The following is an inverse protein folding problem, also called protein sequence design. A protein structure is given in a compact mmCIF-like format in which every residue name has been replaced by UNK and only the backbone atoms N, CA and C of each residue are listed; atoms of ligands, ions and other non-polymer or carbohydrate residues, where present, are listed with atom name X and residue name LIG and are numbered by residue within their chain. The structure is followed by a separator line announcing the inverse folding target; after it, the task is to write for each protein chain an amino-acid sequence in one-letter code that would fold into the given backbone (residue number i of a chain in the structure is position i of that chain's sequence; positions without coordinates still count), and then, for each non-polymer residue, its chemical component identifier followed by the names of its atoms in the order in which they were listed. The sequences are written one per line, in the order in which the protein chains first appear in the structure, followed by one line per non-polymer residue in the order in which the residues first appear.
data_IF_371090788606
#
_entry.id   IF_371090788606
#
_cell.length_a   1.000
_cell.length_b   1.000
_cell.length_c   1.000
_cell.angle_alpha   90.00
_cell.angle_beta   90.00
_cell.angle_gamma   90.00
#
_symmetry.space_group_name_H-M   'P 1'
#
loop_
_entity.id
_entity.type
_entity.pdbx_description
1 polymer ?
#
# COMPACT_ATOMS: atom_id res chain seq x y z
N UNK A 1 37.59 -11.35 -30.58
CA UNK A 1 36.66 -11.35 -31.48
C UNK A 1 35.75 -12.80 -30.37
N UNK A 2 35.49 -13.73 -30.12
CA UNK A 2 35.23 -15.02 -29.25
C UNK A 2 34.97 -14.13 -28.49
N UNK A 3 35.38 -13.61 -26.90
CA UNK A 3 35.33 -13.22 -25.80
C UNK A 3 34.60 -12.38 -25.73
N UNK A 4 34.46 -10.74 -27.00
CA UNK A 4 32.89 -10.09 -27.05
C UNK A 4 31.91 -10.82 -27.62
N UNK A 5 31.95 -11.81 -28.20
CA UNK A 5 30.58 -12.43 -29.11
C UNK A 5 29.81 -13.29 -27.36
N UNK A 6 30.97 -14.13 -27.09
CA UNK A 6 30.42 -14.59 -25.61
C UNK A 6 30.01 -13.90 -24.74
N UNK A 7 30.58 -12.43 -24.28
CA UNK A 7 29.78 -11.37 -23.65
C UNK A 7 28.50 -11.13 -24.29
N UNK A 8 28.10 -10.92 -25.50
CA UNK A 8 27.15 -9.83 -26.44
C UNK A 8 25.89 -11.49 -25.82
N UNK A 9 26.33 -12.49 -26.28
CA UNK A 9 25.81 -13.93 -26.00
C UNK A 9 25.17 -14.29 -24.63
N UNK A 10 26.37 -13.94 -23.69
CA UNK A 10 25.92 -14.05 -21.71
C UNK A 10 24.59 -13.03 -22.24
N UNK A 11 24.75 -11.66 -22.03
CA UNK A 11 23.34 -10.63 -22.03
C UNK A 11 22.55 -10.88 -22.68
N UNK A 12 23.00 -11.20 -23.31
CA UNK A 12 21.49 -11.58 -24.50
C UNK A 12 20.72 -12.60 -23.88
N UNK A 13 21.45 -14.08 -23.56
CA UNK A 13 20.58 -14.82 -22.63
C UNK A 13 20.13 -14.42 -21.52
N UNK A 14 21.06 -13.70 -20.56
CA UNK A 14 20.38 -13.52 -19.92
C UNK A 14 18.77 -12.02 -19.52
N UNK A 15 18.64 -11.52 -20.48
CA UNK A 15 17.77 -10.54 -21.03
C UNK A 15 16.84 -11.71 -21.53
N UNK A 16 16.59 -12.37 -22.34
CA UNK A 16 15.47 -13.61 -23.05
C UNK A 16 15.43 -14.16 -21.92
N UNK A 17 15.47 -15.36 -20.84
CA UNK A 17 15.71 -15.92 -19.62
C UNK A 17 14.97 -15.10 -18.84
N UNK A 18 15.28 -13.76 -18.69
CA UNK A 18 14.84 -13.19 -17.26
C UNK A 18 13.37 -13.12 -17.69
N UNK A 19 13.04 -12.62 -18.96
CA UNK A 19 11.78 -12.17 -19.79
C UNK A 19 10.79 -13.38 -20.09
N UNK A 20 11.55 -14.69 -20.12
CA UNK A 20 11.05 -15.88 -19.97
C UNK A 20 10.34 -16.06 -18.85
N UNK A 21 11.06 -15.96 -17.36
CA UNK A 21 10.42 -16.29 -16.27
C UNK A 21 9.45 -15.38 -16.02
N UNK A 22 9.74 -14.12 -15.67
CA UNK A 22 8.88 -13.16 -15.45
C UNK A 22 7.54 -13.74 -16.16
N UNK A 23 7.71 -13.49 -17.57
CA UNK A 23 5.84 -14.01 -18.26
C UNK A 23 5.57 -15.10 -17.73
N UNK A 24 6.60 -16.35 -17.51
CA UNK A 24 6.21 -17.37 -16.93
C UNK A 24 5.22 -17.56 -15.56
N UNK A 25 5.81 -16.54 -14.51
CA UNK A 25 5.56 -16.69 -12.94
C UNK A 25 4.32 -15.51 -12.68
N UNK A 26 3.84 -14.51 -14.43
CA UNK A 26 2.52 -14.10 -14.35
C UNK A 26 1.66 -14.97 -14.35
N UNK A 27 1.53 -16.26 -14.72
CA UNK A 27 0.75 -16.95 -14.73
C UNK A 27 0.38 -18.30 -13.95
N UNK A 28 1.60 -18.08 -12.87
CA UNK A 28 1.37 -18.88 -11.75
C UNK A 28 1.08 -18.35 -10.53
N UNK A 29 0.63 -19.35 -9.74
CA UNK A 29 0.19 -19.01 -8.38
C UNK A 29 1.48 -19.86 -7.54
N UNK A 30 1.31 -19.37 -6.11
CA UNK A 30 2.58 -19.05 -5.53
C UNK A 30 3.28 -20.43 -5.47
N UNK A 31 1.82 -21.76 -5.45
CA UNK A 31 2.25 -22.64 -5.03
C UNK A 31 2.73 -23.37 -6.73
N UNK A 32 2.73 -23.56 -7.60
CA UNK A 32 3.13 -23.50 -9.34
C UNK A 32 4.18 -22.88 -9.05
N UNK A 33 4.21 -21.86 -8.85
CA UNK A 33 5.53 -21.02 -8.80
C UNK A 33 6.83 -21.69 -8.15
N UNK A 34 6.18 -22.04 -6.82
CA UNK A 34 7.46 -23.09 -6.27
C UNK A 34 7.95 -24.01 -7.17
N UNK A 35 7.26 -25.33 -7.56
CA UNK A 35 7.27 -26.02 -7.95
C UNK A 35 8.40 -25.62 -9.66
N UNK A 36 7.99 -24.48 -10.40
CA UNK A 36 8.29 -24.35 -11.64
C UNK A 36 10.06 -23.43 -11.33
N UNK A 37 10.06 -22.74 -9.95
CA UNK A 37 10.85 -22.43 -9.45
C UNK A 37 12.69 -23.31 -9.08
N UNK A 38 11.89 -24.34 -8.70
CA UNK A 38 12.43 -25.13 -7.77
C UNK A 38 12.98 -26.09 -9.19
N UNK A 39 11.73 -26.72 -10.67
CA UNK A 39 12.39 -27.28 -11.35
C UNK A 39 13.86 -26.46 -12.14
N UNK A 40 13.78 -24.97 -12.72
CA UNK A 40 14.60 -24.41 -12.96
C UNK A 40 15.61 -24.47 -12.19
N UNK A 41 16.09 -24.21 -10.87
CA UNK A 41 16.79 -24.08 -10.16
C UNK A 41 17.99 -25.32 -10.54
N UNK A 42 17.42 -26.60 -10.41
CA UNK A 42 18.15 -27.80 -10.38
C UNK A 42 18.32 -27.94 -12.26
N UNK A 43 17.93 -27.11 -13.29
CA UNK A 43 18.56 -27.13 -14.15
C UNK A 43 19.78 -26.14 -14.40
N UNK A 44 19.53 -24.99 -13.53
CA UNK A 44 20.62 -23.79 -13.71
C UNK A 44 21.99 -24.27 -12.93
N UNK A 45 21.79 -24.78 -11.76
CA UNK A 45 22.42 -25.89 -11.16
C UNK A 45 23.55 -26.78 -11.52
N UNK A 46 22.95 -28.07 -12.05
CA UNK A 46 23.51 -28.47 -13.17
C UNK A 46 23.99 -27.84 -14.83
N UNK A 47 23.74 -26.73 -15.40
CA UNK A 47 24.25 -26.22 -16.09
C UNK A 47 25.87 -25.12 -15.50
N UNK A 48 25.73 -24.87 -14.32
CA UNK A 48 26.65 -24.87 -13.42
C UNK A 48 28.00 -25.65 -13.38
N UNK A 49 27.04 -26.84 -12.69
CA UNK A 49 28.38 -27.63 -12.32
C UNK A 49 28.82 -28.51 -13.80
N UNK A 50 27.92 -28.39 -14.69
CA UNK A 50 28.54 -28.86 -16.03
C UNK A 50 30.03 -28.04 -16.33
N UNK A 51 29.45 -26.96 -16.45
CA UNK A 51 30.30 -25.64 -17.38
C UNK A 51 31.54 -25.70 -16.04
N UNK A 52 31.75 -25.74 -14.55
CA UNK A 52 32.73 -25.92 -14.13
C UNK A 52 33.07 -27.05 -14.35
N UNK A 53 32.70 -28.35 -14.49
CA UNK A 53 33.51 -29.84 -14.89
C UNK A 53 34.15 -29.44 -16.56
N UNK A 54 34.03 -28.90 -17.04
CA UNK A 54 34.31 -28.28 -18.12
C UNK A 54 35.77 -28.07 -17.85
N UNK A 55 35.68 -26.39 -17.64
CA UNK A 55 36.80 -25.53 -16.99
C UNK A 55 38.05 -26.43 -16.48
N UNK A 56 37.26 -27.53 -15.16
CA UNK A 56 38.59 -28.15 -14.81
C UNK A 56 39.55 -29.08 -15.88
N UNK A 57 38.46 -29.93 -16.54
CA UNK A 57 38.52 -30.96 -16.91
C UNK A 57 39.55 -30.54 -18.45
N UNK A 58 39.48 -29.20 -18.87
CA UNK A 58 39.93 -29.05 -20.36
C UNK A 58 39.21 -29.00 -21.26
N UNK A 59 38.05 -29.51 -21.26
CA UNK A 59 37.64 -30.41 -22.54
C UNK A 59 37.27 -29.54 -23.03
N UNK A 60 37.46 -29.47 -24.36
CA UNK A 60 36.56 -28.49 -25.35
C UNK A 60 35.41 -29.00 -25.94
N UNK A 61 34.69 -29.02 -25.49
CA UNK A 61 33.27 -28.63 -25.83
C UNK A 61 32.40 -27.72 -26.25
N UNK A 62 31.00 -28.26 -26.95
CA UNK A 62 30.53 -26.97 -27.70
C UNK A 62 28.83 -27.18 -26.93
N UNK A 63 28.73 -26.15 -25.94
CA UNK A 63 27.64 -26.31 -25.52
C UNK A 63 26.60 -25.39 -25.83
N UNK A 64 25.25 -25.04 -26.97
CA UNK A 64 24.92 -23.80 -27.18
C UNK A 64 26.32 -23.09 -28.23
N UNK A 65 26.19 -21.72 -28.36
CA UNK A 65 26.71 -20.77 -29.05
C UNK A 65 28.74 -21.01 -28.32
N UNK A 66 28.67 -21.19 -26.99
CA UNK A 66 29.60 -20.63 -26.08
C UNK A 66 30.66 -21.97 -26.38
N UNK A 67 32.03 -21.87 -27.05
CA UNK A 67 32.74 -22.68 -27.64
C UNK A 67 34.28 -22.35 -26.92
N UNK A 68 34.92 -23.75 -26.17
CA UNK A 68 35.93 -23.49 -25.51
C UNK A 68 36.17 -23.34 -24.07
N UNK A 69 37.12 -23.26 -23.51
CA UNK A 69 37.45 -22.38 -22.13
C UNK A 69 36.69 -20.96 -21.88
N UNK A 70 36.89 -19.98 -22.65
CA UNK A 70 35.98 -18.77 -22.65
C UNK A 70 34.43 -18.84 -22.39
N UNK A 71 34.03 -20.01 -23.51
CA UNK A 71 32.49 -20.29 -23.74
C UNK A 71 32.33 -21.18 -22.08
N UNK A 72 32.30 -21.97 -21.53
CA UNK A 72 32.35 -22.55 -20.38
C UNK A 72 32.21 -21.51 -19.34
N UNK A 73 33.13 -20.40 -18.92
CA UNK A 73 33.55 -19.35 -18.60
C UNK A 73 32.16 -18.61 -18.53
N UNK A 74 31.96 -18.11 -19.31
CA UNK A 74 30.85 -17.23 -19.35
C UNK A 74 29.49 -18.13 -19.30
N UNK A 75 29.26 -19.52 -19.75
CA UNK A 75 28.17 -20.09 -19.29
C UNK A 75 27.93 -20.33 -17.57
N UNK A 76 29.19 -20.44 -17.17
CA UNK A 76 28.78 -20.36 -15.87
C UNK A 76 28.58 -19.06 -15.16
N UNK A 77 28.65 -17.80 -16.02
CA UNK A 77 28.51 -16.58 -15.02
C UNK A 77 27.13 -16.46 -15.65
N UNK A 78 26.52 -16.59 -16.75
CA UNK A 78 25.00 -16.79 -17.37
C UNK A 78 24.50 -17.69 -16.07
N UNK A 79 24.70 -18.90 -15.85
CA UNK A 79 24.14 -19.89 -14.89
C UNK A 79 23.54 -18.94 -13.78
N UNK A 80 24.68 -17.93 -13.18
CA UNK A 80 24.44 -17.64 -12.11
C UNK A 80 23.73 -16.24 -12.08
N UNK A 81 23.94 -15.48 -13.17
CA UNK A 81 23.17 -14.83 -13.43
C UNK A 81 21.64 -14.76 -13.25
N UNK A 82 20.91 -15.63 -14.52
CA UNK A 82 19.67 -16.57 -14.40
C UNK A 82 19.10 -17.03 -12.80
N UNK A 83 20.25 -17.73 -12.16
CA UNK A 83 19.90 -17.82 -10.96
C UNK A 83 19.13 -16.64 -9.57
N UNK A 84 19.94 -15.54 -9.85
CA UNK A 84 19.85 -14.82 -9.17
C UNK A 84 19.06 -14.02 -9.55
N UNK A 85 17.98 -13.81 -11.11
CA UNK A 85 16.75 -13.11 -11.78
C UNK A 85 16.03 -14.34 -11.61
N UNK A 86 16.18 -15.66 -11.64
CA UNK A 86 14.59 -16.13 -11.17
C UNK A 86 14.46 -15.56 -9.61
N UNK A 87 15.43 -15.45 -8.93
CA UNK A 87 15.51 -15.80 -7.55
C UNK A 87 14.16 -14.29 -7.15
N UNK A 88 14.66 -13.34 -7.61
CA UNK A 88 13.93 -11.80 -7.64
C UNK A 88 12.66 -12.00 -8.47
N UNK A 89 12.77 -12.77 -9.29
CA UNK A 89 11.29 -12.91 -10.12
C UNK A 89 9.99 -13.73 -9.35
N UNK A 90 10.81 -14.54 -8.50
CA UNK A 90 9.66 -15.63 -7.67
C UNK A 90 9.46 -14.56 -6.33
N UNK A 91 10.49 -14.45 -5.73
CA UNK A 91 10.11 -13.60 -4.86
C UNK A 91 9.07 -12.05 -4.68
N UNK A 92 9.36 -11.30 -6.40
CA UNK A 92 8.06 -10.69 -6.96
C UNK A 92 6.71 -11.20 -6.79
N UNK A 93 6.57 -12.14 -7.86
CA UNK A 93 5.30 -13.10 -7.25
C UNK A 93 4.82 -13.49 -5.96
N UNK A 94 5.64 -13.94 -4.78
CA UNK A 94 5.30 -14.38 -4.14
C UNK A 94 5.11 -13.17 -3.86
N UNK A 95 5.18 -12.14 -3.33
CA UNK A 95 5.19 -10.80 -2.66
C UNK A 95 3.69 -10.36 -3.21
N UNK A 96 3.64 -10.32 -4.36
CA UNK A 96 2.15 -9.81 -5.47
C UNK A 96 1.12 -10.38 -5.19
N UNK A 97 1.14 -11.91 -4.82
CA UNK A 97 -0.35 -12.62 -4.54
C UNK A 97 -0.10 -13.10 -3.11
N UNK A 98 0.94 -12.77 -2.50
CA UNK A 98 0.75 -13.16 -1.08
C UNK A 98 -0.07 -11.31 -0.45
N UNK A 99 0.14 -10.23 -0.68
CA UNK A 99 -0.24 -9.53 -0.29
C UNK A 99 -1.25 -8.57 -0.69
N UNK A 100 -2.19 -9.28 -1.86
CA UNK A 100 -3.27 -8.73 -2.47
C UNK A 100 -4.50 -10.32 -1.68
N UNK A 101 -3.94 -10.95 -1.73
CA UNK A 101 -4.89 -12.41 -0.88
C UNK A 101 -5.83 -12.88 -2.25
N UNK A 102 -6.00 -12.24 -3.40
CA UNK A 102 -6.89 -12.37 -4.61
C UNK A 102 -6.07 -13.61 -5.40
N UNK A 103 -6.91 -14.32 -6.16
CA UNK A 103 -6.21 -14.77 -7.31
C UNK A 103 -6.11 -14.35 -8.58
N UNK A 104 -4.95 -13.05 -8.56
CA UNK A 104 -4.57 -12.22 -9.24
C UNK A 104 -4.23 -12.95 -11.02
N UNK A 105 -4.83 -12.03 -12.03
CA UNK A 105 -4.66 -12.39 -13.31
C UNK A 105 -3.39 -12.38 -13.81
N UNK A 106 -3.29 -12.69 -14.96
CA UNK A 106 -1.89 -12.10 -15.94
C UNK A 106 -1.30 -10.94 -15.74
N UNK A 107 -2.39 -10.34 -16.43
CA UNK A 107 -2.20 -8.96 -16.79
C UNK A 107 -2.41 -8.03 -15.02
N UNK A 108 -3.41 -8.07 -14.42
CA UNK A 108 -3.47 -7.45 -13.21
C UNK A 108 -1.66 -7.59 -12.56
N UNK A 109 -1.29 -8.85 -12.73
CA UNK A 109 0.35 -8.80 -11.67
C UNK A 109 1.07 -8.14 -12.47
N UNK A 110 0.84 -7.93 -13.41
CA UNK A 110 1.76 -7.37 -14.78
C UNK A 110 1.91 -5.83 -14.52
N UNK A 111 0.32 -5.46 -14.12
CA UNK A 111 0.33 -3.85 -14.14
C UNK A 111 0.83 -3.44 -12.07
N UNK A 112 0.63 -4.61 -11.34
CA UNK A 112 1.48 -4.51 -10.18
C UNK A 112 2.96 -3.97 -10.00
N UNK A 113 3.42 -5.13 -10.70
CA UNK A 113 4.80 -5.22 -11.39
C UNK A 113 5.42 -3.66 -11.49
N UNK A 114 4.81 -3.34 -12.75
CA UNK A 114 4.92 -1.95 -13.20
C UNK A 114 5.09 -1.16 -12.52
N UNK A 115 3.63 -0.80 -11.84
CA UNK A 115 3.15 0.41 -10.73
C UNK A 115 4.27 0.00 -9.53
N UNK A 116 4.57 -0.79 -9.01
CA UNK A 116 5.50 -0.97 -8.13
C UNK A 116 7.10 -0.26 -8.76
N UNK A 117 7.35 -0.38 -10.26
CA UNK A 117 8.71 0.43 -10.52
C UNK A 117 8.75 1.90 -11.10
N UNK A 118 7.66 2.21 -11.65
CA UNK A 118 6.82 2.68 -12.43
C UNK A 118 5.60 3.21 -11.73
N UNK A 119 5.46 4.29 -10.82
CA UNK A 119 4.21 4.56 -10.63
C UNK A 119 3.34 5.22 -11.93
N UNK A 120 2.80 4.68 -12.28
CA UNK A 120 1.69 5.76 -13.00
C UNK A 120 0.71 5.86 -12.24
N UNK A 121 0.72 7.85 -12.19
CA UNK A 121 -0.47 8.17 -11.65
C UNK A 121 -1.86 7.52 -12.49
N UNK A 122 -2.70 7.03 -12.03
CA UNK A 122 -3.86 6.52 -12.31
C UNK A 122 -4.71 7.70 -12.30
N UNK A 123 -4.78 8.71 -12.09
CA UNK A 123 -5.25 9.90 -12.18
C UNK A 123 -5.21 11.28 -12.82
N UNK A 124 -3.41 10.46 -13.75
CA UNK A 124 -3.14 11.33 -14.46
C UNK A 124 -3.90 11.70 -15.95
N UNK A 125 -4.36 11.02 -16.41
CA UNK A 125 -5.52 11.19 -17.65
C UNK A 125 -6.93 12.44 -16.88
N UNK A 126 -7.09 12.04 -15.82
CA UNK A 126 -8.16 12.90 -15.19
C UNK A 126 -7.93 14.18 -14.71
N UNK A 127 -6.54 14.74 -14.18
CA UNK A 127 -5.77 15.96 -13.90
C UNK A 127 -5.34 16.44 -15.28
N UNK A 128 -5.06 16.20 -16.57
CA UNK A 128 -5.13 16.80 -17.75
C UNK A 128 -6.77 17.50 -18.37
N UNK A 129 -7.28 16.95 -18.07
CA UNK A 129 -8.49 17.56 -18.43
C UNK A 129 -9.29 18.13 -17.37
N UNK A 130 -9.48 17.83 -16.06
CA UNK A 130 -9.69 18.82 -15.14
C UNK A 130 -9.30 20.37 -15.36
N UNK A 131 -10.41 20.97 -14.61
CA UNK A 131 -10.03 22.16 -14.25
C UNK A 131 -9.21 22.38 -12.76
N UNK A 132 -8.20 22.97 -12.48
CA UNK A 132 -7.60 23.39 -11.05
C UNK A 132 -7.75 24.37 -9.90
N UNK A 133 -8.00 24.76 -8.77
CA UNK A 133 -7.93 25.40 -7.90
C UNK A 133 -6.91 25.58 -6.43
N UNK A 134 -6.42 26.30 -6.68
CA UNK A 134 -5.27 26.21 -5.27
C UNK A 134 -6.10 26.72 -4.25
N UNK A 135 -6.40 26.05 -2.91
CA UNK A 135 -6.36 26.58 -1.72
C UNK A 135 -5.39 26.49 -0.81
N UNK A 136 -5.24 27.41 -0.01
CA UNK A 136 -3.85 27.02 0.39
C UNK A 136 -2.55 26.24 -0.32
N UNK A 137 -2.21 24.72 0.75
CA UNK A 137 -1.41 24.04 -0.03
C UNK A 137 -2.18 22.98 -0.55
N UNK A 138 -3.40 22.44 -0.52
CA UNK A 138 -4.46 21.98 -1.88
C UNK A 138 -4.32 22.27 -3.40
N UNK A 139 -3.78 21.55 -4.19
CA UNK A 139 -4.51 21.70 -5.37
C UNK A 139 -5.62 20.64 -5.73
N UNK A 140 -6.51 21.55 -5.99
CA UNK A 140 -7.54 20.88 -6.13
C UNK A 140 -7.98 20.56 -7.89
N UNK A 141 -8.93 19.29 -8.12
CA UNK A 141 -8.67 19.20 -9.28
C UNK A 141 -10.33 18.65 -9.43
N UNK A 142 -11.15 18.89 -10.43
CA UNK A 142 -12.30 18.83 -10.85
C UNK A 142 -13.00 19.01 -12.07
N UNK A 143 -13.89 17.98 -12.76
CA UNK A 143 -14.69 18.62 -13.95
C UNK A 143 -15.33 19.55 -13.81
N UNK A 144 -15.35 20.43 -15.40
CA UNK A 144 -16.24 21.70 -15.11
C UNK A 144 -18.14 21.35 -15.08
N UNK A 145 -18.20 20.45 -15.12
CA UNK A 145 -19.73 19.71 -14.30
C UNK A 145 -19.73 20.05 -12.71
N UNK A 146 -18.52 19.91 -12.33
CA UNK A 146 -18.39 19.39 -10.70
C UNK A 146 -17.87 21.06 -10.03
N UNK A 147 -17.77 22.18 -11.01
CA UNK A 147 -17.60 23.59 -10.18
C UNK A 147 -18.47 24.10 -9.09
N UNK A 148 -19.64 23.10 -8.42
CA UNK A 148 -20.22 23.54 -7.43
C UNK A 148 -19.59 22.79 -6.24
N UNK A 149 -18.93 21.45 -6.13
CA UNK A 149 -18.39 20.73 -5.42
C UNK A 149 -17.31 21.08 -4.86
N UNK A 150 -16.47 22.21 -5.62
CA UNK A 150 -15.59 22.88 -4.84
C UNK A 150 -16.06 23.56 -3.97
N UNK A 151 -16.80 23.99 -3.61
CA UNK A 151 -17.21 24.52 -2.18
C UNK A 151 -17.43 23.58 -1.16
N UNK A 152 -17.50 22.63 -0.70
CA UNK A 152 -16.88 21.63 0.01
C UNK A 152 -15.88 21.68 1.03
N UNK A 153 -14.79 22.07 -0.24
CA UNK A 153 -13.35 22.36 0.25
C UNK A 153 -13.44 23.49 0.71
N UNK A 154 -13.87 24.88 -0.19
CA UNK A 154 -13.89 26.12 0.23
C UNK A 154 -14.42 26.51 1.58
N UNK A 155 -15.40 25.21 1.99
CA UNK A 155 -16.31 26.21 2.92
C UNK A 155 -15.48 25.25 4.24
N UNK A 156 -15.05 23.91 4.28
CA UNK A 156 -14.54 22.66 4.84
C UNK A 156 -13.15 22.80 5.14
N UNK A 157 -12.66 23.55 4.46
CA UNK A 157 -10.84 23.26 4.53
C UNK A 157 -10.31 23.64 5.70
N UNK A 158 -11.00 25.18 6.58
CA UNK A 158 -10.51 25.26 7.87
C UNK A 158 -10.91 24.72 8.99
N UNK A 159 -11.81 23.84 8.66
CA UNK A 159 -12.31 23.28 9.88
C UNK A 159 -11.44 22.06 9.57
N UNK A 160 -11.51 21.40 8.41
CA UNK A 160 -10.80 20.14 8.61
C UNK A 160 -9.24 20.08 8.84
N UNK A 161 -8.46 21.17 8.59
CA UNK A 161 -7.29 22.13 8.93
C UNK A 161 -7.39 21.57 10.70
N UNK A 162 -8.25 22.97 11.14
CA UNK A 162 -8.15 22.81 12.92
C UNK A 162 -8.39 21.20 13.49
N UNK A 163 -9.34 20.61 12.68
CA UNK A 163 -9.48 19.53 13.64
C UNK A 163 -8.19 18.44 13.69
N UNK A 164 -7.29 18.50 12.77
CA UNK A 164 -6.28 17.70 12.26
C UNK A 164 -5.03 18.69 12.68
N UNK A 165 -4.88 19.56 13.03
CA UNK A 165 -3.68 20.32 14.48
C UNK A 165 -4.33 20.29 15.55
N UNK A 166 -5.26 19.84 15.72
CA UNK A 166 -5.85 19.47 17.11
C UNK A 166 -5.56 17.95 17.47
N UNK A 167 -5.22 17.45 16.87
CA UNK A 167 -5.04 15.68 16.73
C UNK A 167 -3.64 15.49 17.00
N UNK A 168 -2.72 16.55 15.76
CA UNK A 168 -1.38 16.15 15.82
C UNK A 168 -0.35 16.76 16.07
N UNK A 169 -1.05 18.04 16.05
CA UNK A 169 -0.26 19.39 16.36
C UNK A 169 0.02 20.55 15.46
N UNK A 170 0.65 21.49 15.11
CA UNK A 170 1.10 22.20 14.04
C UNK A 170 2.13 21.31 13.00
N UNK A 171 1.91 20.73 11.66
CA UNK A 171 2.49 20.65 10.74
C UNK A 171 3.07 21.36 9.66
N UNK A 172 4.14 21.47 9.18
CA UNK A 172 4.31 21.82 7.63
C UNK A 172 3.67 21.53 6.60
N UNK A 173 2.95 22.51 6.42
CA UNK A 173 2.21 21.92 5.15
C UNK A 173 3.31 21.93 3.54
N UNK A 174 2.40 20.57 3.05
CA UNK A 174 3.27 19.88 1.59
C UNK A 174 2.12 20.28 0.71
N UNK A 175 2.17 20.68 -0.17
CA UNK A 175 1.73 20.41 -1.52
C UNK A 175 0.85 19.07 -1.74
N UNK A 176 -0.17 19.08 -1.83
CA UNK A 176 -1.02 17.67 -2.01
C UNK A 176 -2.13 17.83 -3.28
N UNK A 177 -2.50 16.81 -4.04
CA UNK A 177 -3.91 17.01 -5.14
C UNK A 177 -4.79 16.62 -4.29
N UNK A 178 -6.03 17.14 -4.52
CA UNK A 178 -7.31 16.59 -4.30
C UNK A 178 -8.44 16.46 -5.42
N UNK A 179 -8.31 15.31 -5.34
CA UNK A 179 -9.25 14.65 -7.22
C UNK A 179 -10.81 14.94 -6.22
N UNK A 180 -11.51 15.79 -6.86
CA UNK A 180 -12.99 15.33 -6.88
C UNK A 180 -13.47 14.81 -7.90
N UNK A 181 -14.36 13.55 -7.80
CA UNK A 181 -14.75 12.22 -8.57
C UNK A 181 -15.98 12.47 -8.81
N UNK A 182 -16.90 11.87 -9.43
CA UNK A 182 -18.27 11.35 -9.55
C UNK A 182 -18.30 10.12 -9.36
N UNK A 183 -17.55 9.00 -9.74
CA UNK A 183 -17.58 7.93 -9.14
C UNK A 183 -15.90 7.46 -9.06
N UNK A 184 -16.42 6.53 -8.23
CA UNK A 184 -14.41 6.19 -7.86
C UNK A 184 -14.20 5.24 -9.47
N UNK A 185 -13.14 5.53 -9.72
CA UNK A 185 -12.08 5.53 -11.16
C UNK A 185 -12.45 3.44 -11.38
N UNK A 186 -12.70 3.07 -12.52
CA UNK A 186 -12.67 1.63 -12.26
C UNK A 186 -11.38 0.74 -11.78
N UNK A 187 -9.71 1.23 -11.67
CA UNK A 187 -8.73 0.40 -11.01
C UNK A 187 -8.91 0.93 -9.63
N UNK A 188 -10.12 1.69 -9.37
CA UNK A 188 -10.33 1.58 -7.87
C UNK A 188 -11.37 0.32 -7.24
N UNK A 189 -12.47 0.07 -7.93
CA UNK A 189 -13.39 -0.42 -7.96
C UNK A 189 -13.22 -1.80 -7.89
N UNK A 190 -11.81 -2.38 -8.25
CA UNK A 190 -11.43 -4.07 -8.86
C UNK A 190 -10.45 -3.80 -7.30
N UNK A 191 -10.38 -2.81 -6.56
CA UNK A 191 -9.43 -2.78 -5.27
C UNK A 191 -10.30 -3.20 -3.92
N UNK A 192 -12.00 -2.95 -4.02
CA UNK A 192 -12.10 -3.12 -2.70
C UNK A 192 -12.30 -2.58 -1.37
N UNK A 193 -11.06 -1.73 -1.11
CA UNK A 193 -10.27 -1.02 -0.39
C UNK A 193 -10.39 0.01 -0.47
N UNK A 194 -11.34 0.98 -0.75
CA UNK A 194 -11.26 2.16 -1.07
C UNK A 194 -12.86 2.38 -0.17
N UNK A 195 -12.68 3.33 0.94
CA UNK A 195 -14.22 4.14 1.58
C UNK A 195 -14.98 4.28 0.04
N UNK A 196 -15.86 3.91 0.16
CA UNK A 196 -16.56 4.07 -1.18
C UNK A 196 -16.88 5.64 -1.84
N UNK A 197 -16.65 6.36 -0.86
CA UNK A 197 -16.62 7.89 -1.20
C UNK A 197 -15.42 8.96 -1.05
N UNK A 198 -14.07 7.88 -1.12
CA UNK A 198 -12.74 8.82 -0.29
C UNK A 198 -11.58 7.85 -0.59
N UNK A 199 -10.23 8.18 -0.87
CA UNK A 199 -9.36 7.59 -0.86
C UNK A 199 -8.05 8.96 -0.47
N UNK A 200 -7.04 8.29 0.07
CA UNK A 200 -5.85 8.81 0.34
C UNK A 200 -4.24 7.91 -0.24
N UNK A 201 -3.90 8.39 -1.21
CA UNK A 201 -2.35 7.82 -1.26
C UNK A 201 -1.01 8.56 -1.02
N UNK A 202 -0.86 8.20 -0.17
CA UNK A 202 0.93 8.99 0.12
C UNK A 202 2.00 8.68 -0.67
N UNK A 203 1.65 7.58 -1.15
CA UNK A 203 3.01 7.47 -2.54
C UNK A 203 2.66 8.62 -3.81
N UNK A 204 1.78 8.85 -4.15
CA UNK A 204 1.21 9.78 -4.84
C UNK A 204 1.32 11.48 -4.65
N UNK A 205 1.07 11.61 -3.02
CA UNK A 205 0.98 12.87 -2.57
C UNK A 205 -0.59 13.21 -3.30
N UNK A 206 -1.77 12.29 -3.21
CA UNK A 206 -3.00 12.70 -3.89
C UNK A 206 -4.27 12.25 -2.88
N UNK A 207 -5.35 12.68 -2.70
CA UNK A 207 -6.32 12.60 -1.63
C UNK A 207 -7.68 12.39 -2.99
N UNK A 208 -8.59 11.73 -2.90
CA UNK A 208 -9.72 12.12 -3.83
C UNK A 208 -11.05 11.65 -2.95
N UNK A 209 -11.88 12.17 -3.16
CA UNK A 209 -13.09 12.53 -2.81
C UNK A 209 -14.35 12.50 -3.81
N UNK A 210 -15.46 11.41 -3.54
CA UNK A 210 -16.07 10.92 -4.91
C UNK A 210 -17.55 11.74 -4.14
N UNK A 211 -17.88 12.22 -4.96
CA UNK A 211 -19.14 12.99 -5.01
C UNK A 211 -20.26 12.68 -6.04
N UNK A 212 -21.22 11.62 -5.85
CA UNK A 212 -22.11 11.53 -6.92
C UNK A 212 -22.97 13.05 -7.35
N UNK A 213 -23.25 12.64 -8.58
CA UNK A 213 -24.33 14.03 -9.02
C UNK A 213 -25.53 14.34 -8.48
N UNK A 214 -26.11 13.71 -7.95
CA UNK A 214 -27.15 13.72 -7.09
C UNK A 214 -26.57 14.19 -5.46
N UNK A 215 -25.55 14.06 -5.12
CA UNK A 215 -25.68 14.32 -3.84
C UNK A 215 -25.42 15.70 -3.14
N UNK A 216 -26.15 16.07 -1.79
CA UNK A 216 -25.81 17.23 -1.25
C UNK A 216 -24.33 17.53 -0.46
N UNK A 217 -23.91 18.44 -1.19
CA UNK A 217 -22.14 18.57 -1.05
C UNK A 217 -22.25 19.18 0.42
N UNK A 218 -22.98 19.35 0.90
CA UNK A 218 -23.07 20.32 2.18
C UNK A 218 -23.65 19.22 3.48
N UNK A 219 -23.65 17.62 2.85
CA UNK A 219 -24.59 16.84 3.46
C UNK A 219 -23.14 16.39 4.39
N UNK A 220 -23.88 15.78 5.53
CA UNK A 220 -22.64 15.21 6.78
C UNK A 220 -21.55 14.26 6.47
N UNK A 221 -22.40 13.89 5.67
CA UNK A 221 -21.43 12.16 5.07
C UNK A 221 -19.96 13.17 4.21
N UNK A 222 -20.60 13.92 3.34
CA UNK A 222 -19.39 14.00 2.46
C UNK A 222 -18.35 15.55 3.07
N UNK A 223 -19.12 15.97 4.10
CA UNK A 223 -18.22 16.89 4.76
C UNK A 223 -17.39 15.95 5.98
N UNK A 224 -17.86 14.89 6.30
CA UNK A 224 -17.47 13.56 7.04
C UNK A 224 -16.14 12.99 6.09
N UNK A 225 -16.45 12.62 4.95
CA UNK A 225 -15.37 11.87 3.91
C UNK A 225 -14.30 12.97 3.75
N UNK A 226 -14.59 13.99 3.37
CA UNK A 226 -13.50 15.25 3.34
C UNK A 226 -12.26 15.43 4.60
N UNK A 227 -12.69 15.27 5.71
CA UNK A 227 -12.34 15.33 6.82
C UNK A 227 -12.06 14.14 7.15
N UNK A 228 -12.00 12.84 6.83
CA UNK A 228 -11.69 11.62 7.22
C UNK A 228 -10.09 11.37 6.43
N UNK A 229 -10.36 11.57 5.29
CA UNK A 229 -8.92 11.91 3.89
C UNK A 229 -8.11 12.90 4.61
N UNK A 230 -8.49 14.31 4.65
CA UNK A 230 -7.66 14.92 5.25
C UNK A 230 -7.12 14.70 6.60
N UNK A 231 -7.57 14.16 7.53
CA UNK A 231 -6.76 13.61 8.69
C UNK A 231 -5.68 12.62 8.34
N UNK A 232 -5.87 11.77 6.94
CA UNK A 232 -4.81 10.68 6.77
C UNK A 232 -3.76 11.39 6.08
N UNK A 233 -3.96 12.20 5.64
CA UNK A 233 -2.81 13.56 4.94
C UNK A 233 -2.05 13.92 6.53
N UNK A 234 -2.89 14.61 7.27
CA UNK A 234 -1.85 15.13 8.41
C UNK A 234 -1.15 13.80 9.41
N UNK A 235 -2.27 12.91 9.58
CA UNK A 235 -1.34 11.80 9.85
C UNK A 235 0.07 11.50 9.47
N UNK A 236 0.13 11.26 8.04
CA UNK A 236 1.52 10.97 7.22
C UNK A 236 2.18 11.66 7.53
N UNK A 237 1.84 13.02 7.51
CA UNK A 237 3.02 14.53 7.92
C UNK A 237 3.12 14.60 9.36
N UNK A 238 3.10 13.87 10.31
CA UNK A 238 2.93 13.58 11.88
C UNK A 238 3.78 12.51 11.63
N UNK A 239 3.70 11.68 11.16
CA UNK A 239 4.50 10.45 11.18
C UNK A 239 6.12 10.75 9.96
N UNK A 240 6.16 11.49 9.32
CA UNK A 240 7.19 11.65 8.61
C UNK A 240 7.56 12.98 9.59
N UNK A 241 7.50 14.15 10.45
CA UNK A 241 7.83 14.86 11.19
C UNK A 241 8.49 13.75 12.36
N UNK A 242 7.97 13.27 12.86
CA UNK A 242 8.40 12.45 13.84
C UNK A 242 9.38 11.17 13.29
N UNK A 243 9.70 10.99 12.13
CA UNK A 243 10.56 9.40 11.42
C UNK A 243 9.94 8.64 12.28
N UNK A 244 8.50 8.35 12.24
CA UNK A 244 7.97 6.73 12.37
C UNK A 244 7.53 6.23 11.00
N UNK A 245 8.23 5.04 11.18
CA UNK A 245 7.82 3.78 10.15
C UNK A 245 6.07 3.48 9.95
N UNK A 246 5.30 3.92 8.99
CA UNK A 246 3.97 3.24 8.86
C UNK A 246 3.81 2.17 9.47
N UNK A 247 4.19 1.16 8.90
CA UNK A 247 4.04 -0.17 9.18
C UNK A 247 4.17 -0.40 10.77
N UNK A 248 4.52 0.37 11.81
CA UNK A 248 4.98 0.07 13.12
C UNK A 248 3.46 0.62 14.02
N UNK A 249 2.38 0.98 12.89
CA UNK A 249 1.57 1.69 13.15
C UNK A 249 0.02 0.56 12.75
N UNK A 250 -0.96 0.29 13.81
CA UNK A 250 -1.97 -0.93 13.06
C UNK A 250 -2.94 0.10 12.44
N UNK A 251 -3.26 -0.63 11.35
CA UNK A 251 -4.14 0.46 10.32
C UNK A 251 -5.70 0.62 11.30
N UNK A 252 -6.41 -0.64 11.92
CA UNK A 252 -7.42 0.18 13.04
C UNK A 252 -6.98 1.22 14.03
N UNK A 253 -5.94 1.77 14.23
CA UNK A 253 -5.76 2.91 14.84
C UNK A 253 -5.34 4.07 13.60
N UNK A 254 -5.05 3.79 12.62
CA UNK A 254 -4.58 4.87 11.29
C UNK A 254 -6.69 5.30 11.12
N UNK A 255 -7.19 3.84 10.62
CA UNK A 255 -9.12 4.24 10.00
C UNK A 255 -9.38 4.93 11.28
N UNK A 256 -9.16 4.42 12.90
CA UNK A 256 -10.01 5.31 13.85
C UNK A 256 -9.66 6.43 14.20
N UNK A 257 -8.52 7.23 13.85
CA UNK A 257 -8.42 8.17 13.78
C UNK A 257 -8.86 9.32 12.80
N UNK A 258 -8.84 8.74 11.52
CA UNK A 258 -9.24 9.34 10.38
C UNK A 258 -11.37 9.15 10.60
N UNK A 259 -11.71 8.42 10.86
CA UNK A 259 -13.16 8.41 11.32
C UNK A 259 -13.40 9.05 12.67
N UNK A 260 -12.40 9.42 13.62
CA UNK A 260 -12.74 9.80 14.72
C UNK A 260 -12.68 11.53 14.62
N UNK A 261 -11.84 12.01 13.42
CA UNK A 261 -11.80 13.36 12.90
C UNK A 261 -13.24 13.63 11.93
N UNK A 262 -13.23 12.86 11.61
CA UNK A 262 -14.70 12.99 10.28
C UNK A 262 -15.64 13.13 11.26
N UNK A 263 -15.83 12.43 12.11
CA UNK A 263 -17.81 12.91 13.07
C UNK A 263 -17.18 14.07 13.73
N UNK A 264 -15.97 15.14 13.65
CA UNK A 264 -15.61 16.29 14.68
C UNK A 264 -16.76 16.01 15.53
N UNK A 265 -16.51 15.03 16.73
CA UNK A 265 -17.54 15.38 18.04
C UNK A 265 -18.96 14.98 17.97
N UNK A 266 -19.28 14.73 16.68
CA UNK A 266 -20.58 13.64 16.31
C UNK A 266 -20.35 12.35 17.25
N UNK A 267 -21.09 12.10 18.13
CA UNK A 267 -21.16 10.71 18.26
C UNK A 267 -22.53 10.00 17.36
N UNK A 268 -21.79 8.74 16.47
CA UNK A 268 -22.42 8.36 15.95
C UNK A 268 -23.33 6.87 17.14
N UNK A 269 -24.38 6.76 16.71
CA UNK A 269 -25.08 5.79 17.91
C UNK A 269 -25.28 4.84 16.65
N UNK A 270 -23.76 3.71 16.31
CA UNK A 270 -24.07 2.59 15.43
C UNK A 270 -23.67 1.73 16.19
N UNK A 271 -24.68 0.61 16.10
CA UNK A 271 -24.36 -0.73 17.48
C UNK A 271 -23.54 -1.66 17.12
N UNK A 272 -22.58 -2.39 17.47
CA UNK A 272 -21.13 -2.57 17.01
C UNK A 272 -21.50 -4.32 17.60
N UNK A 273 -22.33 -5.03 16.96
CA UNK A 273 -22.52 -6.88 17.36
C UNK A 273 -21.58 -7.60 17.45
N UNK A 274 -20.70 -7.20 16.62
CA UNK A 274 -19.13 -8.30 17.05
C UNK A 274 -18.06 -7.33 16.54
N UNK A 275 -16.72 -8.07 17.53
CA UNK A 275 -15.76 -6.98 17.14
C UNK A 275 -14.73 -8.22 17.04
N UNK A 276 -13.83 -7.73 15.84
CA UNK A 276 -12.73 -8.52 15.48
C UNK A 276 -11.56 -7.90 16.14
N UNK A 277 -10.83 -9.28 16.65
CA UNK A 277 -9.34 -8.69 17.53
C UNK A 277 -8.67 -7.78 17.06
N UNK A 278 -8.18 -6.85 17.73
CA UNK A 278 -7.37 -5.79 16.87
C UNK A 278 -6.02 -6.54 16.84
N UNK A 279 -5.24 -7.58 17.15
CA UNK A 279 -3.89 -7.85 16.75
C UNK A 279 -4.41 -8.35 15.45
N UNK A 280 -5.45 -8.93 14.76
CA UNK A 280 -6.05 -9.48 13.45
C UNK A 280 -5.67 -7.67 12.58
N UNK A 281 -5.95 -6.82 13.29
CA UNK A 281 -6.88 -5.39 12.20
C UNK A 281 -5.01 -4.64 12.21
N UNK A 282 -4.26 -5.47 12.25
CA UNK A 282 -2.79 -4.51 12.12
C UNK A 282 -2.49 -4.35 10.85
N UNK A 283 -2.39 -4.98 10.04
CA UNK A 283 -1.74 -5.08 8.26
C UNK A 283 -3.31 -5.83 7.70
N UNK A 284 -2.91 -4.95 5.96
CA UNK A 284 -3.83 -5.19 5.32
C UNK A 284 -4.38 -6.14 4.66
N UNK A 285 -4.05 -7.35 4.91
CA UNK A 285 -4.77 -8.33 4.33
C UNK A 285 -5.89 -8.84 5.32
N UNK A 286 -5.28 -8.59 6.70
CA UNK A 286 -5.90 -9.17 7.42
C UNK A 286 -7.70 -8.09 7.69
N UNK A 287 -7.32 -6.69 7.30
CA UNK A 287 -7.86 -6.02 7.51
C UNK A 287 -9.13 -6.11 6.22
N UNK A 288 -8.79 -6.66 4.87
CA UNK A 288 -9.70 -6.96 3.66
C UNK A 288 -10.10 -8.15 3.71
N UNK A 289 -9.65 -8.87 4.91
CA UNK A 289 -10.42 -10.02 4.97
C UNK A 289 -11.37 -9.68 5.57
N UNK A 290 -11.14 -8.97 6.90
CA UNK A 290 -12.66 -8.65 8.30
C UNK A 290 -13.54 -8.09 7.07
N UNK A 291 -13.43 -7.07 6.57
CA UNK A 291 -14.09 -6.01 5.47
C UNK A 291 -15.29 -7.59 4.30
N UNK A 292 -14.49 -8.29 4.00
CA UNK A 292 -14.85 -9.24 2.80
C UNK A 292 -15.98 -10.70 4.10
N UNK A 293 -15.38 -10.86 5.39
CA UNK A 293 -16.02 -11.37 6.40
C UNK A 293 -17.44 -10.17 7.17
N UNK A 294 -17.79 -9.43 6.08
CA UNK A 294 -18.38 -8.14 6.68
C UNK A 294 -18.85 -7.72 8.24
N UNK A 295 -17.01 -7.65 8.64
CA UNK A 295 -17.17 -7.07 9.66
C UNK A 295 -17.03 -5.29 9.88
N UNK A 296 -17.88 -5.08 10.90
CA UNK A 296 -17.96 -3.39 10.98
C UNK A 296 -16.14 -2.38 11.63
N UNK A 297 -14.93 -3.13 10.63
CA UNK A 297 -13.65 -2.45 11.47
C UNK A 297 -13.67 -0.86 11.80
N UNK A 298 -14.33 -0.16 10.61
CA UNK A 298 -14.20 1.23 10.55
C UNK A 298 -15.17 1.90 11.94
N UNK A 299 -15.98 1.34 12.07
CA UNK A 299 -16.94 1.60 13.15
C UNK A 299 -16.34 1.24 14.99
N UNK A 300 -15.67 -0.01 15.00
CA UNK A 300 -15.09 -0.91 16.04
C UNK A 300 -13.78 0.44 16.38
N UNK A 301 -12.96 0.64 14.48
CA UNK A 301 -11.28 1.56 15.12
C UNK A 301 -11.72 2.50 15.59
N UNK A 302 -12.89 3.59 15.30
CA UNK A 302 -13.71 4.91 15.43
C UNK A 302 -13.81 4.85 17.64
N UNK A 303 -14.65 3.76 18.00
CA UNK A 303 -15.12 3.47 19.06
C UNK A 303 -13.75 3.51 20.01
N UNK A 304 -12.91 2.69 19.58
CA UNK A 304 -11.20 2.68 20.50
C UNK A 304 -10.35 3.96 20.36
N UNK A 305 -10.49 4.52 18.79
CA UNK A 305 -10.11 6.06 19.50
C UNK A 305 -10.87 6.77 20.69
N UNK A 306 -12.24 7.13 20.26
CA UNK A 306 -13.03 7.47 20.77
C UNK A 306 -12.93 7.13 22.48
N UNK A 307 -12.56 6.13 22.70
CA UNK A 307 -12.48 5.51 24.64
C UNK A 307 -11.14 6.46 24.84
N UNK A 308 -10.28 6.14 23.82
CA UNK A 308 -8.94 6.70 24.46
C UNK A 308 -8.68 8.28 24.56
N UNK A 309 -9.68 9.12 23.34
CA UNK A 309 -9.72 10.54 23.39
C UNK A 309 -10.40 10.83 24.66
N UNK A 310 -11.76 10.24 25.19
CA UNK A 310 -12.55 10.44 26.16
C UNK A 310 -12.37 10.62 27.37
N UNK A 311 -11.06 9.37 27.30
CA UNK A 311 -10.30 9.27 29.08
C UNK A 311 -9.05 9.33 28.71
N UNK A 312 -8.12 9.56 28.19
CA UNK A 312 -6.70 10.51 27.87
C UNK A 312 -6.80 11.66 27.17
N UNK A 313 -7.93 12.17 26.64
CA UNK A 313 -7.68 13.27 26.06
C UNK A 313 -7.24 13.43 24.41
N UNK A 314 -7.31 14.06 23.93
CA UNK A 314 -7.07 13.93 21.86
C UNK A 314 -5.45 14.00 21.83
N UNK A 315 -5.06 14.55 22.74
CA UNK A 315 -3.31 14.43 22.77
C UNK A 315 -2.53 12.91 23.05
N UNK A 316 -3.56 12.33 23.13
CA UNK A 316 -3.63 10.55 23.59
C UNK A 316 -2.72 10.20 22.14
N UNK A 317 -3.53 10.68 21.11
CA UNK A 317 -3.38 9.97 19.46
C UNK A 317 -1.75 10.66 19.17
N UNK A 318 -1.34 11.69 19.46
CA UNK A 318 0.11 11.86 19.21
C UNK A 318 1.55 11.43 20.08
N UNK A 319 0.70 11.39 21.22
CA UNK A 319 1.73 10.44 22.67
C UNK A 319 1.28 9.29 22.41
N UNK A 320 0.93 8.53 21.39
CA UNK A 320 0.91 6.91 21.30
C UNK A 320 1.95 6.66 19.65
N UNK A 321 1.81 7.94 18.77
CA UNK A 321 2.91 7.66 17.56
C UNK A 321 4.37 8.04 18.50
N UNK A 322 4.47 8.52 19.19
CA UNK A 322 6.00 9.43 19.39
C UNK A 322 6.04 8.14 20.48
N UNK A 323 5.54 7.87 21.33
CA UNK A 323 6.01 6.34 21.99
C UNK A 323 6.16 4.67 21.19
N UNK A 324 5.53 4.68 20.58
CA UNK A 324 5.54 3.50 19.56
C UNK A 324 6.95 3.99 18.80
N UNK A 325 7.45 4.81 18.51
CA UNK A 325 9.03 5.17 17.93
C UNK A 325 9.91 4.43 18.81
N UNK A 326 9.48 5.13 20.16
CA UNK A 326 10.27 4.81 21.57
C UNK A 326 10.67 3.14 21.46
N UNK A 327 9.42 2.50 21.79
CA UNK A 327 9.38 0.87 22.13
C UNK A 327 9.42 0.49 20.99
N UNK A 328 9.17 0.35 19.72
CA UNK A 328 9.02 -0.38 18.45
C UNK A 328 7.99 -0.83 18.61
N UNK A 329 6.89 -0.75 19.35
CA UNK A 329 5.60 -1.22 19.19
C UNK A 329 4.69 -0.87 19.75
N UNK A 330 3.44 -0.56 18.80
CA UNK A 330 2.37 0.12 19.29
C UNK A 330 1.76 -0.41 20.07
N UNK A 331 1.32 -1.43 20.61
CA UNK A 331 0.52 -2.11 20.99
C UNK A 331 1.67 -1.96 23.19
N UNK A 332 2.59 -1.83 22.60
CA UNK A 332 3.74 -1.38 24.11
C UNK A 332 3.42 0.14 24.68
N UNK A 333 3.58 0.66 23.33
CA UNK A 333 3.42 2.58 23.42
C UNK A 333 1.54 2.39 24.50
N UNK A 334 0.47 1.85 23.51
CA UNK A 334 -0.61 1.43 24.35
C UNK A 334 -0.78 1.14 25.84
N UNK A 335 0.08 0.33 25.94
CA UNK A 335 -0.03 -0.23 27.47
C UNK A 335 0.81 1.25 28.48
N UNK A 336 1.98 1.41 27.73
CA UNK A 336 2.62 2.11 28.82
C UNK A 336 2.15 3.68 28.26
N UNK A 337 1.19 4.03 27.88
CA UNK A 337 0.47 5.61 28.22
C UNK A 337 -1.02 5.56 28.27
N UNK A 338 -1.86 4.05 28.28
CA UNK A 338 -2.78 3.95 29.01
C UNK A 338 -3.11 3.12 29.87
N UNK A 339 -2.06 2.17 30.39
CA UNK A 339 -2.40 0.50 30.80
C UNK A 339 -3.25 -0.42 30.45
N UNK A 340 -4.02 0.06 28.93
CA UNK A 340 -4.24 -0.70 28.07
C UNK A 340 -3.95 -1.43 27.49
N UNK A 341 -4.07 -3.00 27.02
CA UNK A 341 -3.99 -3.77 26.40
C UNK A 341 -4.55 -3.90 25.43
N UNK A 342 -4.54 -4.38 23.66
CA UNK A 342 -5.87 -4.64 23.22
C UNK A 342 -6.98 -5.68 23.68
N UNK A 343 -6.55 -6.49 24.16
CA UNK A 343 -8.22 -7.19 24.84
C UNK A 343 -8.99 -6.35 25.84
N UNK A 344 -8.47 -5.31 26.33
CA UNK A 344 -8.91 -4.26 27.33
C UNK A 344 -9.84 -3.25 26.53
N UNK A 345 -9.32 -2.80 25.53
CA UNK A 345 -9.97 -1.52 24.61
C UNK A 345 -11.05 -3.06 23.89
N UNK A 346 -11.22 -3.92 23.32
CA UNK A 346 -11.77 -5.07 22.75
C UNK A 346 -13.04 -4.59 23.99
N UNK A 347 -13.02 -5.27 25.15
CA UNK A 347 -13.55 -5.39 26.25
C UNK A 347 -14.52 -4.12 26.25
N UNK A 348 -13.71 -2.91 26.29
CA UNK A 348 -14.13 -1.46 26.83
C UNK A 348 -15.24 -1.05 25.53
N UNK A 349 -15.30 -1.62 24.47
CA UNK A 349 -15.74 -1.61 22.99
C UNK A 349 -17.36 -2.01 23.48
N UNK A 350 -17.55 -3.11 23.75
CA UNK A 350 -18.44 -4.12 23.93
C UNK A 350 -19.30 -4.13 25.36
N UNK A 351 -18.57 -3.42 26.19
CA UNK A 351 -19.67 -2.83 27.33
C UNK A 351 -20.10 -1.13 27.48
N UNK A 352 -19.60 -0.12 26.19
CA UNK A 352 -20.13 1.32 26.00
C UNK A 352 -21.13 1.10 25.07
N UNK A 353 -20.96 -0.11 24.08
CA UNK A 353 -21.87 -0.16 22.47
C UNK A 353 -22.31 -1.67 22.70
#
# INVERSE_FOLDING_TARGET
MKILLHLFLTILYIILFTGMFFGLFLFLNIRDSFIAGAIITILLIAMFVYSIYQIINRRQRNLLFLKGLSGSIFLSITSICLFISLFFVGLMNVMITHFNDQTLGPLEKFELQVNAYLPVDPYAEHKKTAERKEIDHLNVFYSPEQKRDIKLVENEFEEARQISERLFGEIEDKPIDLILLNESPDSLKDLDYVDYLGFYDPIKETMGVIIPEDADISSPLMVQTFYHEYAHYFFDQALAKEKIDIIKIPIWFNEGVAEYAGYNGYVPQIPLTEITPFDKLKISPNWTKALEDNADVYTQSYYAVQILTDEFGEGIIMDLLKETKKTGSFEEALIKKTDYTYKALERKIMEKH
#
